data_IF_846922280470
#
_entry.id   IF_846922280470
#
_cell.length_a   1.000
_cell.length_b   1.000
_cell.length_c   1.000
_cell.angle_alpha   90.00
_cell.angle_beta   90.00
_cell.angle_gamma   90.00
#
_symmetry.space_group_name_H-M   'P 1'
#
loop_
_entity.id
_entity.type
_entity.pdbx_description
1 polymer ?
#
# COMPACT_ATOMS: atom_id res chain seq x y z
N UNK A 1 -44.09 -74.82 -8.01
CA UNK A 1 -44.60 -73.88 -9.04
C UNK A 1 -44.80 -72.07 -8.00
N UNK A 2 -43.64 -71.75 -7.30
CA UNK A 2 -44.26 -70.47 -6.59
C UNK A 2 -42.89 -70.11 -6.19
N UNK A 3 -41.65 -69.69 -6.65
CA UNK A 3 -40.62 -69.64 -5.88
C UNK A 3 -39.86 -68.46 -6.69
N UNK A 4 -40.59 -67.58 -7.70
CA UNK A 4 -40.04 -66.55 -8.51
C UNK A 4 -40.67 -65.01 -8.09
N UNK A 5 -41.05 -65.04 -7.10
CA UNK A 5 -41.52 -63.27 -6.70
C UNK A 5 -41.07 -62.57 -5.87
N UNK A 6 -40.16 -63.27 -5.46
CA UNK A 6 -39.62 -62.36 -3.73
C UNK A 6 -38.19 -61.73 -4.10
N UNK A 7 -37.20 -62.03 -5.49
CA UNK A 7 -35.99 -61.41 -5.50
C UNK A 7 -36.05 -60.63 -6.36
N UNK A 8 -37.07 -60.30 -7.45
CA UNK A 8 -37.22 -59.24 -8.62
C UNK A 8 -37.90 -58.30 -7.50
N UNK A 9 -38.54 -58.14 -6.44
CA UNK A 9 -39.25 -57.39 -5.71
C UNK A 9 -38.18 -56.70 -4.84
N UNK A 10 -36.85 -57.46 -4.36
CA UNK A 10 -36.23 -56.46 -3.38
C UNK A 10 -34.89 -56.07 -4.35
N UNK A 11 -34.70 -56.23 -5.43
CA UNK A 11 -33.86 -55.88 -6.23
C UNK A 11 -34.50 -55.00 -7.13
N UNK A 12 -35.78 -54.42 -6.80
CA UNK A 12 -36.14 -53.07 -7.99
C UNK A 12 -36.38 -51.77 -6.64
N UNK A 13 -36.79 -52.25 -5.20
CA UNK A 13 -36.46 -51.81 -3.96
C UNK A 13 -34.94 -51.16 -3.85
N UNK A 14 -34.13 -52.21 -3.71
CA UNK A 14 -32.32 -51.51 -3.50
C UNK A 14 -32.18 -50.51 -5.09
N UNK A 15 -32.74 -50.94 -6.29
CA UNK A 15 -32.49 -50.05 -7.17
C UNK A 15 -33.39 -48.18 -6.95
N UNK A 16 -34.89 -48.44 -6.32
CA UNK A 16 -35.21 -47.34 -6.21
C UNK A 16 -34.39 -46.66 -4.93
N UNK A 17 -34.15 -47.09 -4.20
CA UNK A 17 -33.45 -46.75 -3.13
C UNK A 17 -31.64 -46.24 -3.59
N UNK A 18 -31.13 -46.82 -4.40
CA UNK A 18 -29.69 -46.42 -4.56
C UNK A 18 -30.28 -44.74 -5.63
N UNK A 19 -31.62 -45.32 -6.21
CA UNK A 19 -32.20 -43.75 -7.38
C UNK A 19 -32.36 -42.70 -6.43
N UNK A 20 -32.96 -42.44 -5.18
CA UNK A 20 -33.21 -41.66 -4.71
C UNK A 20 -31.75 -41.09 -3.63
N UNK A 21 -31.24 -41.54 -3.51
CA UNK A 21 -29.86 -41.37 -2.47
C UNK A 21 -29.06 -40.58 -3.70
N UNK A 22 -28.98 -41.24 -4.87
CA UNK A 22 -28.10 -40.56 -5.93
C UNK A 22 -28.85 -39.01 -6.24
N UNK A 23 -29.71 -38.85 -6.22
CA UNK A 23 -30.91 -38.11 -6.73
C UNK A 23 -30.90 -36.60 -5.53
N UNK A 24 -31.08 -37.13 -4.22
CA UNK A 24 -30.60 -36.21 -3.12
C UNK A 24 -29.02 -35.49 -3.19
N UNK A 25 -28.28 -36.23 -3.58
CA UNK A 25 -26.59 -35.60 -3.70
C UNK A 25 -25.98 -34.89 -4.54
N UNK A 26 -27.27 -34.99 -6.12
CA UNK A 26 -27.51 -34.17 -6.84
C UNK A 26 -27.70 -32.99 -7.03
N UNK A 27 -29.27 -32.83 -6.09
CA UNK A 27 -29.96 -31.72 -6.05
C UNK A 27 -29.29 -30.67 -4.62
N UNK A 28 -28.32 -31.37 -3.67
CA UNK A 28 -27.69 -30.68 -2.70
C UNK A 28 -26.49 -29.98 -3.27
N UNK A 29 -25.92 -30.52 -4.12
CA UNK A 29 -24.31 -29.74 -4.72
C UNK A 29 -24.80 -28.81 -5.75
N UNK A 30 -26.40 -29.01 -6.19
CA UNK A 30 -26.98 -27.51 -7.25
C UNK A 30 -27.44 -26.54 -6.72
N UNK A 31 -28.14 -27.36 -5.77
CA UNK A 31 -28.95 -25.65 -4.69
C UNK A 31 -27.36 -24.97 -4.11
N UNK A 32 -26.24 -25.40 -3.56
CA UNK A 32 -25.47 -25.21 -3.09
C UNK A 32 -24.15 -24.24 -3.76
N UNK A 33 -24.34 -24.44 -5.88
CA UNK A 33 -23.97 -23.94 -6.98
C UNK A 33 -24.35 -22.57 -6.66
N UNK A 34 -26.12 -22.72 -6.98
CA UNK A 34 -26.51 -22.07 -7.33
C UNK A 34 -26.79 -20.24 -6.52
N UNK A 35 -26.53 -20.71 -4.91
CA UNK A 35 -25.90 -19.73 -4.01
C UNK A 35 -24.74 -18.73 -4.26
N UNK A 36 -23.87 -20.17 -4.45
CA UNK A 36 -22.41 -19.67 -4.48
C UNK A 36 -21.55 -18.33 -5.54
N UNK A 37 -22.43 -18.54 -6.75
CA UNK A 37 -22.79 -17.76 -7.51
C UNK A 37 -22.51 -16.67 -7.52
N UNK A 38 -23.82 -16.03 -6.97
CA UNK A 38 -23.89 -14.62 -6.78
C UNK A 38 -23.36 -13.50 -5.36
N UNK A 39 -22.65 -14.46 -4.74
CA UNK A 39 -21.54 -14.00 -3.58
C UNK A 39 -21.04 -14.01 -4.19
N UNK A 40 -19.66 -14.72 -4.80
CA UNK A 40 -18.51 -14.32 -5.51
C UNK A 40 -18.62 -13.39 -6.71
N UNK A 41 -19.78 -13.31 -7.14
CA UNK A 41 -19.67 -11.49 -8.35
C UNK A 41 -20.56 -10.26 -7.37
N UNK A 42 -20.64 -10.65 -6.54
CA UNK A 42 -20.92 -9.46 -5.44
C UNK A 42 -19.84 -8.90 -4.29
N UNK A 43 -19.03 -10.16 -4.49
CA UNK A 43 -17.53 -10.18 -3.58
C UNK A 43 -16.57 -9.20 -4.61
N UNK A 44 -17.05 -9.74 -5.64
CA UNK A 44 -15.79 -9.10 -6.98
C UNK A 44 -15.93 -7.84 -7.02
N UNK A 45 -17.19 -7.69 -7.14
CA UNK A 45 -17.67 -6.08 -7.48
C UNK A 45 -17.46 -5.42 -6.36
N UNK A 46 -17.60 -5.45 -4.94
CA UNK A 46 -17.35 -4.76 -3.90
C UNK A 46 -15.67 -4.52 -4.41
N UNK A 47 -14.92 -5.52 -4.57
CA UNK A 47 -13.12 -5.30 -4.41
C UNK A 47 -12.90 -4.62 -5.57
N UNK A 48 -13.63 -4.38 -7.19
CA UNK A 48 -13.44 -3.77 -7.73
C UNK A 48 -13.92 -2.06 -7.47
N UNK A 49 -14.93 -1.95 -7.10
CA UNK A 49 -15.50 -0.77 -6.77
C UNK A 49 -14.57 0.04 -5.95
N UNK A 50 -14.07 -1.04 -4.90
CA UNK A 50 -13.49 -0.09 -3.97
C UNK A 50 -11.74 0.49 -4.68
N UNK A 51 -11.24 -0.76 -5.13
CA UNK A 51 -10.12 -0.41 -6.14
C UNK A 51 -10.32 0.87 -6.89
N UNK A 52 -11.62 1.07 -7.38
CA UNK A 52 -12.14 2.21 -8.49
C UNK A 52 -11.81 3.67 -7.83
N UNK A 53 -12.58 3.73 -6.79
CA UNK A 53 -12.53 4.98 -5.56
C UNK A 53 -11.48 5.05 -5.12
N UNK A 54 -10.42 4.12 -5.13
CA UNK A 54 -9.07 4.63 -4.26
C UNK A 54 -8.37 5.29 -5.70
N UNK A 55 -8.39 4.68 -6.85
CA UNK A 55 -7.72 4.99 -8.45
C UNK A 55 -8.24 6.32 -8.46
N UNK A 56 -9.38 6.64 -8.46
CA UNK A 56 -10.27 8.05 -8.77
C UNK A 56 -9.79 8.90 -8.25
N UNK A 57 -9.56 8.92 -6.80
CA UNK A 57 -8.61 9.74 -5.35
C UNK A 57 -7.41 10.00 -5.91
N UNK A 58 -6.26 9.13 -6.40
CA UNK A 58 -5.10 9.27 -6.74
C UNK A 58 -5.10 9.81 -7.93
N UNK A 59 -5.67 9.81 -8.91
CA UNK A 59 -5.84 10.14 -10.27
C UNK A 59 -6.59 11.99 -9.60
N UNK A 60 -7.72 12.22 -9.00
CA UNK A 60 -8.21 13.43 -8.75
C UNK A 60 -6.81 14.12 -7.84
N UNK A 61 -5.99 13.62 -7.33
CA UNK A 61 -4.64 14.56 -6.06
C UNK A 61 -4.18 14.71 -6.77
N UNK A 62 -3.08 13.92 -8.34
CA UNK A 62 -2.09 13.71 -9.45
C UNK A 62 -2.99 15.19 -10.09
N UNK A 63 -3.98 14.97 -10.73
CA UNK A 63 -4.46 15.81 -11.24
C UNK A 63 -4.20 17.45 -10.83
N UNK A 64 -5.26 17.48 -9.43
CA UNK A 64 -4.85 18.90 -8.85
C UNK A 64 -3.52 19.08 -8.62
N UNK A 65 -2.74 18.48 -8.25
CA UNK A 65 -0.96 19.09 -8.37
C UNK A 65 -0.47 19.33 -9.52
N UNK A 66 -0.99 18.36 -10.47
CA UNK A 66 -0.28 19.23 -12.11
C UNK A 66 -0.91 20.16 -12.29
N UNK A 67 -2.32 20.75 -11.89
CA UNK A 67 -2.89 21.81 -12.20
C UNK A 67 -2.56 23.31 -11.28
N UNK A 68 -1.99 22.88 -9.92
CA UNK A 68 -1.02 23.96 -9.25
C UNK A 68 0.40 24.15 -9.81
N UNK A 69 1.01 22.89 -10.39
CA UNK A 69 2.02 23.38 -10.83
C UNK A 69 2.33 24.10 -12.29
N UNK A 70 1.13 24.02 -13.09
CA UNK A 70 0.96 24.53 -14.33
C UNK A 70 0.42 25.69 -14.32
N UNK A 71 -0.10 26.01 -12.61
CA UNK A 71 -0.89 27.71 -12.95
C UNK A 71 0.50 28.89 -12.64
N UNK A 72 1.03 28.80 -12.58
CA UNK A 72 2.63 29.40 -12.05
C UNK A 72 3.48 29.25 -12.93
N UNK A 73 4.21 30.17 -13.61
CA UNK A 73 5.26 30.40 -14.38
C UNK A 73 6.87 29.57 -13.59
N UNK A 74 7.09 28.67 -14.27
CA UNK A 74 8.06 27.59 -14.44
C UNK A 74 9.60 28.18 -14.55
N UNK A 75 10.42 28.09 -13.89
CA UNK A 75 12.12 28.76 -14.19
C UNK A 75 12.70 27.53 -14.16
N UNK A 76 14.05 27.41 -14.89
CA UNK A 76 14.93 26.49 -15.18
C UNK A 76 16.10 26.63 -14.28
N UNK A 77 16.20 25.46 -13.45
CA UNK A 77 16.89 25.28 -12.02
C UNK A 77 18.07 24.13 -12.68
N UNK A 78 19.08 24.27 -13.37
CA UNK A 78 19.79 23.24 -13.67
C UNK A 78 19.13 22.28 -14.78
N UNK A 79 18.74 20.69 -13.95
CA UNK A 79 18.44 20.60 -15.19
C UNK A 79 16.96 19.84 -14.22
N UNK A 80 16.33 20.48 -13.62
CA UNK A 80 14.96 20.57 -12.89
C UNK A 80 13.92 21.92 -13.36
N UNK A 81 13.00 21.68 -12.56
CA UNK A 81 12.18 22.84 -13.08
C UNK A 81 11.64 23.30 -11.80
N UNK A 82 11.83 25.13 -11.65
CA UNK A 82 11.64 25.85 -10.38
C UNK A 82 10.53 26.50 -10.54
N UNK A 83 8.89 25.88 -9.96
CA UNK A 83 7.71 27.10 -9.40
C UNK A 83 7.96 27.38 -8.26
N UNK A 84 7.58 29.01 -7.91
CA UNK A 84 7.80 29.73 -6.96
C UNK A 84 6.22 30.14 -7.02
N UNK A 85 5.32 29.36 -5.70
CA UNK A 85 3.33 29.42 -5.64
C UNK A 85 3.73 30.66 -4.81
N UNK A 86 3.00 31.67 -4.93
CA UNK A 86 2.95 32.97 -3.57
C UNK A 86 1.38 31.84 -2.72
N UNK A 87 1.19 31.02 -2.87
CA UNK A 87 0.35 30.78 -1.77
C UNK A 87 1.12 29.72 -0.44
N UNK A 88 0.58 30.17 0.33
CA UNK A 88 1.05 29.43 1.45
C UNK A 88 0.94 27.91 1.28
N UNK A 89 1.91 27.32 0.87
CA UNK A 89 2.12 25.83 0.88
C UNK A 89 3.21 24.87 1.06
N UNK A 90 3.00 23.95 1.47
CA UNK A 90 4.26 23.02 2.02
C UNK A 90 4.75 23.01 0.56
N UNK A 91 6.33 23.24 0.49
CA UNK A 91 7.10 22.81 -0.34
C UNK A 91 7.21 21.57 -1.11
N UNK A 92 7.27 21.08 -2.03
CA UNK A 92 7.54 19.81 -2.35
C UNK A 92 8.31 19.64 -3.83
N UNK A 93 8.54 18.46 -4.56
CA UNK A 93 9.21 18.39 -6.06
C UNK A 93 8.01 16.92 -6.44
N UNK A 94 8.01 16.84 -7.26
CA UNK A 94 7.41 16.03 -8.34
C UNK A 94 8.00 16.00 -9.27
N UNK A 95 7.78 14.42 -9.90
CA UNK A 95 8.63 14.57 -11.13
C UNK A 95 10.18 15.54 -11.29
N UNK A 96 10.06 15.93 -12.17
CA UNK A 96 11.19 16.88 -12.68
C UNK A 96 11.49 18.20 -11.66
N UNK A 97 10.18 18.64 -11.32
CA UNK A 97 9.97 19.83 -11.12
C UNK A 97 9.58 20.26 -9.15
N UNK A 98 10.27 21.21 -9.04
CA UNK A 98 10.60 21.50 -7.22
C UNK A 98 9.62 23.19 -6.98
N UNK A 99 8.54 22.57 -6.38
CA UNK A 99 7.35 23.93 -5.90
C UNK A 99 7.86 24.19 -4.60
N UNK A 100 8.47 25.47 -4.96
CA UNK A 100 8.58 26.26 -3.62
C UNK A 100 7.57 27.32 -2.73
N UNK A 101 7.18 27.13 -1.79
CA UNK A 101 6.31 28.42 -1.63
C UNK A 101 7.20 29.87 -1.59
N UNK A 102 6.60 30.85 -1.79
CA UNK A 102 7.30 32.25 -1.70
C UNK A 102 8.00 32.63 -0.45
N UNK A 103 7.38 32.09 0.65
CA UNK A 103 8.16 32.13 1.94
C UNK A 103 9.23 31.44 2.40
N UNK A 104 9.27 30.63 1.66
CA UNK A 104 10.28 29.54 1.62
C UNK A 104 11.83 30.21 0.73
N UNK A 105 11.16 30.51 -0.15
CA UNK A 105 12.35 30.69 -1.41
C UNK A 105 13.03 32.22 -0.60
N UNK A 106 12.31 33.08 0.15
CA UNK A 106 12.40 34.31 0.51
C UNK A 106 13.67 34.24 1.39
N UNK A 107 13.31 33.37 2.99
CA UNK A 107 13.96 33.01 3.85
C UNK A 107 15.09 31.99 3.95
N UNK A 108 14.70 30.97 3.38
CA UNK A 108 16.25 30.05 3.50
C UNK A 108 15.93 29.07 2.31
N UNK A 109 16.23 29.63 0.90
CA UNK A 109 16.08 28.90 -0.17
C UNK A 109 17.08 28.03 -0.52
N UNK A 110 18.07 28.28 0.20
CA UNK A 110 19.42 26.86 -0.32
C UNK A 110 18.97 25.20 0.46
N UNK A 111 18.85 25.56 1.82
CA UNK A 111 18.37 24.16 1.99
C UNK A 111 17.20 23.61 1.54
N UNK A 112 16.13 24.26 1.68
CA UNK A 112 14.96 23.71 1.30
C UNK A 112 15.32 23.39 -0.10
N UNK A 113 15.70 24.04 -1.58
CA UNK A 113 15.48 23.70 -2.35
C UNK A 113 16.63 22.52 -2.69
N UNK A 114 17.79 22.34 -1.43
CA UNK A 114 18.47 21.40 -1.90
C UNK A 114 17.94 19.61 -1.27
N UNK A 115 16.96 20.06 -0.31
CA UNK A 115 16.26 19.14 0.11
C UNK A 115 15.42 18.37 -0.48
N UNK A 116 14.36 19.70 -1.73
CA UNK A 116 13.77 19.25 -2.74
C UNK A 116 14.27 18.40 -4.04
N UNK A 117 15.46 18.91 -3.87
CA UNK A 117 16.45 18.42 -5.04
C UNK A 117 17.20 16.83 -4.71
N UNK A 118 17.12 16.37 -3.85
CA UNK A 118 17.35 15.44 -3.07
C UNK A 118 16.05 14.30 -3.12
N UNK A 119 14.93 14.85 -3.25
CA UNK A 119 13.49 13.84 -3.62
C UNK A 119 13.77 13.89 -5.00
N UNK A 120 14.39 14.31 -6.06
CA UNK A 120 14.22 14.62 -7.54
C UNK A 120 15.36 13.39 -7.61
N UNK A 121 16.56 13.49 -7.30
CA UNK A 121 17.45 12.82 -7.47
C UNK A 121 17.40 11.57 -6.99
N UNK A 122 16.65 11.15 -5.94
CA UNK A 122 16.40 9.65 -5.61
C UNK A 122 15.18 8.95 -6.30
N UNK A 123 14.80 10.08 -7.40
CA UNK A 123 13.70 9.64 -7.75
C UNK A 123 12.30 9.24 -7.14
N UNK A 124 12.07 9.72 -5.96
CA UNK A 124 11.28 9.29 -4.63
C UNK A 124 9.87 9.09 -5.26
N UNK A 125 9.49 9.98 -6.42
CA UNK A 125 8.08 10.12 -6.87
C UNK A 125 7.78 8.96 -7.47
N UNK A 126 8.91 8.08 -8.03
CA UNK A 126 8.53 6.91 -8.69
C UNK A 126 8.24 5.74 -8.01
N UNK A 127 8.93 5.79 -6.53
CA UNK A 127 8.65 4.76 -5.30
C UNK A 127 7.33 5.20 -5.24
N UNK A 128 7.05 6.35 -4.85
CA UNK A 128 5.58 6.53 -4.29
C UNK A 128 4.51 6.11 -5.27
N UNK A 129 4.96 6.45 -6.41
CA UNK A 129 3.87 5.55 -7.44
C UNK A 129 4.04 3.61 -7.46
N UNK A 130 5.05 3.58 -7.34
CA UNK A 130 5.21 2.13 -7.33
C UNK A 130 4.23 1.41 -6.16
N UNK A 131 4.08 2.17 -5.40
CA UNK A 131 3.59 1.94 -3.63
C UNK A 131 1.69 2.50 -3.98
N UNK A 132 2.12 3.19 -4.72
CA UNK A 132 -0.04 3.85 -4.89
C UNK A 132 -0.36 2.32 -5.61
N UNK A 133 0.13 1.86 -7.05
CA UNK A 133 -0.25 0.71 -7.49
C UNK A 133 -0.36 -0.53 -6.63
N UNK A 134 0.56 -0.73 -5.80
CA UNK A 134 0.18 -1.65 -4.30
C UNK A 134 -1.19 -1.51 -3.63
N UNK A 135 -1.05 -0.11 -3.18
CA UNK A 135 -2.45 0.22 -2.47
C UNK A 135 -3.72 0.12 -3.78
N UNK A 136 -3.78 0.87 -4.61
CA UNK A 136 -4.89 -0.06 -5.20
C UNK A 136 -5.52 -1.09 -5.35
N UNK A 137 -4.42 -1.88 -5.55
CA UNK A 137 -5.02 -3.50 -5.55
C UNK A 137 -4.66 -4.31 -3.90
N UNK A 138 -4.41 -3.17 -2.72
CA UNK A 138 -4.65 -3.97 -1.25
C UNK A 138 -5.15 -2.91 -0.99
N UNK A 139 -6.10 -1.91 -1.21
CA UNK A 139 -7.14 -0.94 -1.09
C UNK A 139 -7.64 -1.67 0.44
N UNK A 140 -8.02 -2.80 0.55
CA UNK A 140 -8.51 -3.06 1.66
C UNK A 140 -7.69 -3.43 3.01
N UNK A 141 -6.21 -4.09 2.65
CA UNK A 141 -5.38 -4.01 3.99
C UNK A 141 -4.65 -3.12 4.78
N UNK A 142 -4.96 -2.71 5.70
CA UNK A 142 -4.14 -2.01 6.56
C UNK A 142 -3.02 -1.58 6.48
N UNK A 143 -1.89 -3.25 6.22
CA UNK A 143 -0.89 -3.03 6.12
C UNK A 143 0.18 -2.28 4.73
N UNK A 144 -0.87 -2.03 3.73
CA UNK A 144 -0.28 -1.24 2.30
C UNK A 144 -0.39 0.02 3.24
N UNK A 145 -1.11 0.36 3.65
CA UNK A 145 -1.42 1.95 3.77
C UNK A 145 -0.19 1.93 4.75
N UNK A 146 -0.08 1.56 6.35
CA UNK A 146 1.06 1.53 6.73
C UNK A 146 2.28 1.40 6.07
N UNK A 147 3.00 0.94 5.31
CA UNK A 147 3.96 0.63 4.23
C UNK A 147 4.40 1.88 3.41
N UNK A 148 2.99 2.24 2.96
CA UNK A 148 3.05 3.61 1.88
C UNK A 148 3.59 4.57 3.21
N UNK A 149 2.78 4.93 4.20
CA UNK A 149 3.52 6.08 5.22
C UNK A 149 4.66 6.06 5.93
N UNK A 150 5.03 4.39 5.99
CA UNK A 150 6.55 3.90 6.35
C UNK A 150 7.66 4.65 5.30
N UNK A 151 7.13 3.95 4.17
CA UNK A 151 8.11 4.65 2.93
C UNK A 151 8.21 6.06 2.17
N UNK A 152 7.28 6.84 2.50
CA UNK A 152 7.50 8.45 3.15
C UNK A 152 8.17 8.90 3.91
N UNK A 153 7.93 8.22 5.22
CA UNK A 153 8.99 8.92 6.33
C UNK A 153 10.92 8.34 5.91
N UNK A 154 10.97 6.89 5.27
CA UNK A 154 12.59 7.22 5.12
C UNK A 154 12.83 7.83 3.74
N UNK A 155 12.17 8.08 3.06
CA UNK A 155 12.06 8.96 2.08
C UNK A 155 12.54 10.74 2.40
N UNK A 156 11.85 11.15 3.56
CA UNK A 156 12.40 12.35 4.35
C UNK A 156 13.59 11.91 4.86
N UNK A 157 14.08 10.76 5.45
CA UNK A 157 15.62 10.67 6.06
C UNK A 157 16.63 10.91 4.85
N UNK A 158 16.32 10.33 3.73
CA UNK A 158 17.23 10.15 2.54
C UNK A 158 16.95 11.90 2.46
N UNK A 159 16.11 12.30 1.92
CA UNK A 159 16.61 13.69 1.50
C UNK A 159 17.25 14.46 2.60
N UNK A 160 16.78 14.05 3.73
CA UNK A 160 17.51 14.94 5.15
C UNK A 160 18.86 14.85 5.14
N UNK A 161 19.51 13.40 5.15
CA UNK A 161 21.07 13.02 4.79
C UNK A 161 21.74 13.29 3.66
N UNK A 162 21.01 13.63 2.28
CA UNK A 162 21.25 14.10 1.62
C UNK A 162 21.61 15.58 1.68
N UNK A 163 20.81 16.04 2.05
CA UNK A 163 21.16 17.87 2.72
C UNK A 163 22.47 17.75 3.59
N UNK A 164 22.66 17.52 4.79
CA UNK A 164 23.72 17.34 5.51
C UNK A 164 25.24 16.52 4.34
N UNK A 165 24.74 15.58 3.54
CA UNK A 165 26.14 15.45 3.07
C UNK A 165 26.46 16.04 1.90
N UNK A 166 25.81 17.22 1.64
CA UNK A 166 25.96 18.50 0.59
C UNK A 166 26.67 19.52 1.42
N UNK A 167 27.01 19.25 2.49
CA UNK A 167 28.06 20.29 3.82
C UNK A 167 26.96 21.25 4.09
N UNK A 168 25.73 21.37 4.13
CA UNK A 168 24.93 22.05 5.25
C UNK A 168 25.16 21.54 6.65
N UNK A 169 25.51 22.61 7.59
CA UNK A 169 25.71 22.20 8.77
C UNK A 169 24.38 21.76 9.55
N UNK A 170 23.99 20.29 10.07
CA UNK A 170 23.18 19.38 10.78
C UNK A 170 22.24 20.51 11.41
N UNK A 171 23.17 21.13 12.65
CA UNK A 171 22.18 21.71 13.68
C UNK A 171 21.61 22.85 13.39
N UNK A 172 22.20 23.61 11.88
CA UNK A 172 21.41 24.93 11.44
C UNK A 172 20.28 24.38 10.86
N UNK A 173 20.08 23.19 10.40
CA UNK A 173 19.06 22.63 8.87
C UNK A 173 17.93 22.04 10.22
N UNK A 174 18.99 21.53 10.90
CA UNK A 174 17.84 20.67 12.42
C UNK A 174 16.48 21.88 13.29
N UNK A 175 17.64 23.00 12.97
CA UNK A 175 16.93 24.57 13.77
C UNK A 175 15.67 24.61 12.84
N UNK A 176 16.28 25.24 11.38
CA UNK A 176 15.40 25.42 10.14
C UNK A 176 14.08 24.07 10.36
N UNK A 177 13.92 23.56 10.76
CA UNK A 177 13.09 22.01 10.55
C UNK A 177 11.88 22.20 11.61
N UNK A 178 12.85 22.87 12.54
CA UNK A 178 12.10 23.30 14.09
C UNK A 178 11.07 24.28 13.56
N UNK A 179 11.84 25.26 13.27
CA UNK A 179 11.15 26.97 13.23
C UNK A 179 9.72 26.57 12.03
N UNK A 180 10.35 25.90 10.62
CA UNK A 180 8.85 25.62 9.90
C UNK A 180 8.34 24.71 10.55
N UNK A 181 8.03 24.05 11.71
CA UNK A 181 7.10 22.97 12.10
C UNK A 181 6.26 24.04 12.86
N UNK A 182 6.81 24.89 13.56
CA UNK A 182 6.40 25.74 14.77
C UNK A 182 5.47 27.05 13.77
N UNK A 183 6.08 27.48 12.64
CA UNK A 183 5.00 28.50 11.76
C UNK A 183 4.17 27.77 11.25
N UNK A 184 3.92 26.31 10.59
CA UNK A 184 2.72 25.79 10.64
C UNK A 184 1.91 25.65 11.63
N UNK A 185 1.91 25.50 12.52
CA UNK A 185 0.96 25.20 13.90
C UNK A 185 0.39 26.34 14.15
N UNK A 186 0.68 27.95 13.56
CA UNK A 186 -0.11 28.62 14.29
C UNK A 186 -1.59 28.94 13.57
N UNK A 187 -1.52 27.86 12.74
CA UNK A 187 -2.24 27.95 11.30
C UNK A 187 -3.57 26.64 11.02
N UNK A 188 -2.96 25.67 12.31
CA UNK A 188 -3.84 24.31 12.48
C UNK A 188 -3.84 23.70 13.42
N UNK A 189 -5.19 23.44 13.77
CA UNK A 189 -5.25 22.75 15.34
C UNK A 189 -5.05 21.23 15.36
N UNK A 190 -4.95 20.92 14.19
CA UNK A 190 -4.60 19.25 13.95
C UNK A 190 -2.76 18.55 14.11
N UNK A 191 -2.74 19.60 15.54
CA UNK A 191 -0.68 18.83 15.42
C UNK A 191 -0.55 17.79 15.85
N UNK A 192 -1.33 16.97 16.94
CA UNK A 192 -0.21 16.24 16.91
C UNK A 192 0.57 15.15 16.49
N UNK A 193 0.21 14.72 15.21
CA UNK A 193 0.95 13.47 14.59
C UNK A 193 2.21 14.44 13.89
N UNK A 194 2.16 15.23 13.76
CA UNK A 194 3.26 15.91 13.13
C UNK A 194 4.74 16.02 13.75
N UNK A 195 4.73 16.43 15.55
CA UNK A 195 5.73 16.02 16.35
C UNK A 195 6.55 14.67 16.45
N UNK A 196 5.71 13.53 16.04
CA UNK A 196 6.47 12.26 16.33
C UNK A 196 7.65 12.29 14.81
N UNK A 197 6.88 12.67 13.74
CA UNK A 197 7.85 13.12 12.65
C UNK A 197 9.48 13.77 12.68
N UNK A 198 8.64 15.18 12.95
CA UNK A 198 9.79 15.79 13.02
C UNK A 198 10.94 15.59 14.00
N UNK A 199 10.36 14.82 15.14
CA UNK A 199 11.53 14.06 16.07
C UNK A 199 11.88 13.05 15.50
N UNK A 200 11.78 11.82 14.91
CA UNK A 200 12.18 10.74 13.79
C UNK A 200 13.27 11.23 13.53
N UNK A 201 12.67 12.36 12.13
CA UNK A 201 13.78 12.99 11.25
C UNK A 201 15.16 13.72 11.92
N UNK A 202 14.94 14.35 13.07
CA UNK A 202 16.57 14.93 13.97
C UNK A 202 16.77 13.81 14.44
N UNK A 203 16.24 12.67 14.72
CA UNK A 203 16.62 11.88 15.60
C UNK A 203 17.47 10.57 14.71
N UNK A 204 17.05 10.44 13.29
CA UNK A 204 17.75 9.73 12.37
C UNK A 204 19.05 10.96 11.61
N UNK A 205 18.69 11.58 11.88
CA UNK A 205 20.21 12.87 11.41
C UNK A 205 20.99 12.43 12.04
N UNK A 206 20.80 12.23 13.67
CA UNK A 206 21.69 12.33 14.85
C UNK A 206 22.39 10.27 14.71
N UNK A 207 21.73 9.64 14.13
CA UNK A 207 22.23 8.22 14.14
C UNK A 207 23.29 8.14 13.18
N UNK A 208 23.81 7.43 13.79
CA UNK A 208 24.89 6.71 13.27
C UNK A 208 24.81 5.86 11.93
N UNK A 209 25.26 5.64 10.73
CA UNK A 209 24.84 4.89 9.39
C UNK A 209 25.03 3.48 9.82
N UNK A 210 23.75 2.65 9.56
CA UNK A 210 24.04 1.11 10.16
C UNK A 210 24.93 0.52 9.08
N UNK A 211 25.82 -0.04 9.74
CA UNK A 211 26.87 -1.19 9.21
C UNK A 211 26.11 -1.69 7.77
N UNK A 212 26.93 -2.16 6.61
CA UNK A 212 26.22 -3.09 5.71
C UNK A 212 25.66 -4.03 5.96
N UNK A 213 25.79 -5.07 7.10
CA UNK A 213 25.96 -6.48 7.27
C UNK A 213 24.23 -6.25 7.77
N UNK A 214 23.64 -5.39 8.25
CA UNK A 214 22.87 -5.23 8.85
C UNK A 214 21.72 -5.12 7.63
N UNK A 215 21.76 -5.25 6.51
CA UNK A 215 21.13 -5.95 5.48
C UNK A 215 21.02 -7.18 5.29
N UNK A 216 22.00 -8.08 5.70
CA UNK A 216 21.83 -9.59 5.36
C UNK A 216 20.91 -9.93 6.39
N UNK A 217 20.33 -9.04 7.49
CA UNK A 217 18.74 -9.60 8.10
C UNK A 217 18.05 -9.95 7.11
N UNK A 218 17.70 -8.77 6.02
CA UNK A 218 16.71 -8.89 5.27
C UNK A 218 17.19 -10.60 4.39
N UNK A 219 17.91 -11.22 4.58
CA UNK A 219 18.03 -12.43 3.52
C UNK A 219 17.73 -13.61 4.22
N UNK A 220 16.94 -13.32 6.06
CA UNK A 220 16.68 -13.81 6.82
C UNK A 220 15.11 -14.22 6.41
N UNK A 221 14.64 -13.25 5.75
CA UNK A 221 13.04 -13.49 5.44
C UNK A 221 12.65 -14.42 3.89
N UNK A 222 14.16 -14.59 3.15
CA UNK A 222 13.89 -15.35 2.17
C UNK A 222 13.68 -16.78 2.41
N UNK A 223 14.48 -18.19 3.49
CA UNK A 223 13.56 -18.65 3.56
C UNK A 223 12.33 -19.00 4.33
N UNK A 224 11.98 -18.18 5.24
CA UNK A 224 11.14 -17.92 6.11
C UNK A 224 9.81 -17.78 4.60
N UNK A 225 9.70 -17.26 3.84
CA UNK A 225 8.79 -17.02 2.42
C UNK A 225 9.14 -18.10 1.53
N UNK A 226 10.05 -19.00 1.35
CA UNK A 226 10.40 -19.89 0.51
C UNK A 226 9.83 -21.41 1.39
N UNK A 227 9.60 -21.21 2.75
CA UNK A 227 9.21 -22.38 3.49
C UNK A 227 7.25 -22.33 3.24
N UNK A 228 7.06 -21.32 3.61
CA UNK A 228 5.22 -20.36 3.84
C UNK A 228 5.25 -20.80 2.46
N UNK A 229 5.52 -20.43 1.29
CA UNK A 229 5.04 -20.86 -0.26
C UNK A 229 5.55 -22.68 -0.23
N UNK A 230 6.20 -23.23 -0.07
CA UNK A 230 6.24 -24.90 0.51
C UNK A 230 5.65 -25.10 1.05
N UNK A 231 5.56 -24.94 2.00
CA UNK A 231 3.87 -25.47 2.71
C UNK A 231 2.74 -25.18 2.33
N UNK A 232 2.73 -24.19 1.38
CA UNK A 232 1.17 -24.19 1.12
C UNK A 232 1.04 -24.63 -0.32
N UNK A 233 2.29 -24.76 -1.01
CA UNK A 233 1.90 -25.28 -2.03
C UNK A 233 1.72 -27.31 -1.91
N UNK A 234 2.14 -27.25 -0.86
CA UNK A 234 1.64 -29.39 -1.04
C UNK A 234 0.29 -29.74 -1.00
N UNK A 235 0.01 -30.32 -1.79
CA UNK A 235 -1.58 -31.16 -1.91
C UNK A 235 -2.24 -31.53 -0.58
N UNK A 236 -1.00 -32.41 0.04
CA UNK A 236 -1.73 -32.37 1.51
C UNK A 236 -2.11 -31.39 2.38
N UNK A 237 -1.52 -29.81 2.13
CA UNK A 237 -2.16 -28.89 2.98
C UNK A 237 -3.48 -28.36 2.21
N UNK A 238 -3.63 -28.42 1.30
CA UNK A 238 -4.52 -27.94 0.31
C UNK A 238 -5.93 -28.68 0.53
N UNK A 239 -5.76 -30.00 0.81
CA UNK A 239 -6.65 -31.26 1.37
C UNK A 239 -7.65 -30.95 2.46
N UNK A 240 -6.67 -30.56 3.56
CA UNK A 240 -6.81 -30.35 4.50
C UNK A 240 -7.81 -29.01 5.34
N UNK A 241 -7.03 -27.91 4.46
CA UNK A 241 -8.01 -26.87 4.01
C UNK A 241 -9.52 -26.66 3.94
N UNK A 242 -9.38 -27.90 2.65
CA UNK A 242 -10.90 -27.80 1.95
C UNK A 242 -11.76 -28.37 2.49
N UNK A 243 -11.46 -29.95 3.28
CA UNK A 243 -11.74 -30.33 4.53
C UNK A 243 -12.60 -29.60 5.43
N UNK A 244 -11.15 -28.64 5.76
CA UNK A 244 -11.82 -27.72 7.31
C UNK A 244 -12.74 -26.48 6.93
N UNK A 245 -12.41 -26.01 5.68
CA UNK A 245 -13.76 -25.40 5.03
C UNK A 245 -14.93 -25.71 5.04
N UNK A 246 -15.36 -27.12 4.34
CA UNK A 246 -16.47 -28.35 3.95
C UNK A 246 -16.81 -28.08 5.36
N UNK A 247 -16.36 -28.87 6.59
CA UNK A 247 -16.69 -29.16 7.54
C UNK A 247 -17.54 -27.74 8.60
N UNK A 248 -16.96 -26.75 8.46
CA UNK A 248 -17.20 -25.17 8.80
C UNK A 248 -18.56 -24.68 8.01
N UNK A 249 -18.88 -25.34 6.53
CA UNK A 249 -19.82 -24.91 5.89
C UNK A 249 -21.26 -25.75 6.71
N UNK A 250 -20.88 -26.74 7.01
CA UNK A 250 -22.13 -28.29 7.34
C UNK A 250 -22.81 -27.99 8.82
N UNK A 251 -22.25 -26.86 8.95
CA UNK A 251 -23.00 -26.34 10.56
C UNK A 251 -23.51 -24.97 10.60
#
# INVERSE_FOLDING_TARGET
QREGGTGEKHLSEEASLLMAEKGEGIEGDRTNVIHTIPVIWLLGSCYFIGALIVLAFLLLSTIRMRRLIRSYPACNYGKYKLVICPEKIVSFSWGHTIVLSQEDYERNPGEILLHEQMHLQHRHTLDLLWMECIVIFHWFNPAAWLLMRELREVHEYEADNGVINNGIDATEYQLLLVKKSVGARLYSMACGFNHSKLKNRITMMLKRRTNNWARLKLLLFVPVAAGTLYAFARPEVKKTVEQAINASASV
#
